data_IF_752924673744
#
_entry.id   IF_752924673744
#
_cell.length_a   1.000
_cell.length_b   1.000
_cell.length_c   1.000
_cell.angle_alpha   90.00
_cell.angle_beta   90.00
_cell.angle_gamma   90.00
#
_symmetry.space_group_name_H-M   'P 1'
#
loop_
_entity.id
_entity.type
_entity.pdbx_description
1 polymer ?
#
# COMPACT_ATOMS: atom_id res chain seq x y z
N UNK A 1 6.21 25.80 1.97
CA UNK A 1 5.91 25.31 3.05
C UNK A 1 4.75 24.36 3.07
N UNK A 2 4.52 22.76 2.52
CA UNK A 2 3.24 22.29 2.41
C UNK A 2 2.23 21.90 3.63
N UNK A 3 1.49 22.38 3.81
CA UNK A 3 0.21 22.32 4.69
C UNK A 3 0.13 20.87 4.93
N UNK A 4 -0.20 20.88 5.97
CA UNK A 4 -0.18 19.07 6.68
C UNK A 4 -1.23 18.25 6.10
N UNK A 5 -1.93 19.02 5.18
CA UNK A 5 -3.48 18.73 4.61
C UNK A 5 -3.25 18.19 3.32
N UNK A 6 -2.62 19.08 2.90
CA UNK A 6 -1.88 18.55 1.03
C UNK A 6 -1.23 17.86 1.21
N UNK A 7 -0.04 17.44 2.12
CA UNK A 7 0.66 16.28 2.62
C UNK A 7 0.01 15.22 2.88
N UNK A 8 -1.10 14.57 3.14
CA UNK A 8 -2.05 13.30 3.87
C UNK A 8 -2.76 13.20 1.96
N UNK A 9 -3.23 14.17 1.80
CA UNK A 9 -4.32 14.28 0.10
C UNK A 9 -3.32 13.84 -0.88
N UNK A 10 -1.97 13.47 -0.81
CA UNK A 10 -0.76 13.39 -1.65
C UNK A 10 -0.08 12.34 -1.18
N UNK A 11 -0.60 11.84 -0.20
CA UNK A 11 -0.21 10.49 -0.13
C UNK A 11 -0.16 9.38 -1.15
N UNK A 12 1.00 8.56 -1.65
CA UNK A 12 1.20 7.90 -2.59
C UNK A 12 0.04 6.51 -2.56
N UNK A 13 -0.63 5.77 -3.21
CA UNK A 13 -1.08 4.76 -3.22
C UNK A 13 -0.13 3.55 -2.74
N UNK A 14 -0.58 2.87 -1.81
CA UNK A 14 0.21 1.54 -1.40
C UNK A 14 0.79 0.99 -2.62
N UNK A 15 1.80 0.58 -2.68
CA UNK A 15 2.76 -0.91 -3.55
C UNK A 15 3.09 -1.69 -3.37
N UNK A 16 2.75 -2.49 -3.57
CA UNK A 16 3.28 -4.52 -3.66
C UNK A 16 4.80 -4.25 -3.09
N UNK A 17 5.49 -4.73 -2.30
CA UNK A 17 6.83 -4.90 -2.61
C UNK A 17 7.82 -5.98 -3.41
N UNK A 18 6.70 -6.89 -3.87
CA UNK A 18 6.98 -7.77 -4.96
C UNK A 18 6.74 -7.69 -6.26
N UNK A 19 5.95 -7.21 -6.34
CA UNK A 19 4.96 -6.98 -8.13
C UNK A 19 5.16 -5.62 -8.44
N UNK A 20 5.22 -4.17 -7.72
CA UNK A 20 5.22 -2.92 -7.62
C UNK A 20 3.86 -2.88 -8.01
N UNK A 21 2.59 -3.27 -7.79
CA UNK A 21 1.34 -3.29 -8.50
C UNK A 21 0.63 -2.08 -7.06
N UNK A 22 -0.27 -1.18 -7.42
CA UNK A 22 -1.05 -0.33 -6.16
C UNK A 22 -1.91 -1.41 -5.82
N UNK A 23 -2.48 -1.39 -4.37
CA UNK A 23 -3.48 -2.33 -3.97
C UNK A 23 -3.83 -1.59 -2.46
N UNK A 24 -5.24 -2.16 -2.12
CA UNK A 24 -5.78 -1.36 -0.97
C UNK A 24 -5.23 -1.75 0.44
N UNK A 25 -4.96 -1.07 1.48
CA UNK A 25 -4.32 -1.46 2.78
C UNK A 25 -5.19 -2.72 3.27
N UNK A 26 -4.70 -3.66 3.69
CA UNK A 26 -5.42 -4.97 4.32
C UNK A 26 -5.39 -4.45 5.08
N UNK A 27 -6.54 -4.97 5.83
CA UNK A 27 -7.02 -4.43 7.57
C UNK A 27 -6.17 -4.46 8.70
N UNK A 28 -4.69 -5.13 8.92
CA UNK A 28 -3.62 -5.10 9.38
C UNK A 28 -2.74 -4.09 9.40
N UNK A 29 -2.62 -3.42 7.85
CA UNK A 29 -1.90 -2.30 7.27
C UNK A 29 -0.57 -2.29 7.34
N UNK A 30 -0.12 -3.85 7.93
CA UNK A 30 1.25 -3.72 8.75
C UNK A 30 2.31 -4.53 7.22
N UNK A 31 1.02 -5.12 6.56
CA UNK A 31 1.77 -5.96 5.25
C UNK A 31 1.83 -4.88 4.36
N UNK A 32 3.11 -5.68 3.09
CA UNK A 32 3.79 -4.98 2.37
C UNK A 32 3.72 -5.43 1.05
N UNK A 33 2.85 -6.58 0.61
CA UNK A 33 2.66 -7.52 -0.01
C UNK A 33 1.07 -7.52 -0.17
N UNK A 34 0.64 -7.69 -1.50
CA UNK A 34 -0.80 -7.71 -1.82
C UNK A 34 -1.08 -9.06 -1.96
N UNK A 35 -2.92 -8.84 -2.07
CA UNK A 35 -3.10 -10.49 -2.01
C UNK A 35 -2.69 -11.77 -2.57
N UNK A 36 -2.14 -11.21 -4.13
CA UNK A 36 -1.86 -11.80 -4.99
C UNK A 36 -0.21 -12.59 -4.62
N UNK A 37 0.25 -11.24 -3.77
CA UNK A 37 1.50 -12.13 -3.59
C UNK A 37 1.81 -12.82 -1.70
N UNK A 38 0.92 -12.43 -1.36
CA UNK A 38 0.78 -12.93 0.32
C UNK A 38 0.06 -14.64 0.28
N UNK A 39 -0.65 -14.47 -0.57
CA UNK A 39 -1.26 -16.46 -1.09
C UNK A 39 -0.90 -17.11 -0.46
N UNK A 40 -0.80 -17.98 0.97
CA UNK A 40 0.06 -18.95 1.29
C UNK A 40 -0.23 -20.08 0.42
N UNK A 41 -1.51 -20.00 -0.79
CA UNK A 41 -1.30 -21.24 -1.33
C UNK A 41 -1.73 -21.23 -2.53
N UNK A 42 -0.02 -20.67 -3.21
CA UNK A 42 0.25 -20.48 -4.39
C UNK A 42 1.70 -20.77 -4.26
#
# INVERSE_FOLDING_TARGET
MMNVLEFFKNLPDKKCSKCGNSFEAQADCYGNLCENCDDPAR
#
